data_IF_553436021562
#
_entry.id   IF_553436021562
#
_cell.length_a   1.000
_cell.length_b   1.000
_cell.length_c   1.000
_cell.angle_alpha   90.00
_cell.angle_beta   90.00
_cell.angle_gamma   90.00
#
_symmetry.space_group_name_H-M   'P 1'
#
loop_
_entity.id
_entity.type
_entity.pdbx_description
1 polymer ?
#
# COMPACT_ATOMS: atom_id res chain seq x y z
N UNK A 1 18.77 -24.76 -1.05
CA UNK A 1 19.02 -23.93 -1.79
C UNK A 1 17.99 -22.48 -1.42
N UNK A 2 18.47 -21.19 -1.47
CA UNK A 2 18.27 -19.85 -1.46
C UNK A 2 17.91 -19.20 -2.67
N UNK A 3 16.68 -18.72 -3.08
CA UNK A 3 16.59 -18.03 -3.88
C UNK A 3 16.37 -16.37 -4.08
N UNK A 4 16.98 -16.03 -4.82
CA UNK A 4 17.23 -14.50 -5.02
C UNK A 4 16.44 -14.03 -6.19
N UNK A 5 15.71 -13.56 -6.11
CA UNK A 5 14.74 -12.98 -6.83
C UNK A 5 14.52 -11.48 -7.20
N UNK A 6 14.64 -11.09 -8.48
CA UNK A 6 14.98 -9.23 -8.98
C UNK A 6 13.57 -8.91 -9.20
N UNK A 7 13.51 -7.28 -8.85
CA UNK A 7 12.14 -6.94 -9.49
C UNK A 7 11.81 -7.67 -11.12
N UNK A 8 12.50 -7.85 -11.43
CA UNK A 8 12.20 -8.26 -13.02
C UNK A 8 11.51 -10.11 -13.14
N UNK A 9 12.32 -10.76 -12.02
CA UNK A 9 11.92 -11.85 -11.88
C UNK A 9 10.51 -12.08 -11.07
N UNK A 10 10.07 -10.67 -10.61
CA UNK A 10 9.03 -10.88 -9.60
C UNK A 10 7.91 -10.10 -10.79
N UNK A 11 8.10 -9.48 -11.33
CA UNK A 11 7.13 -9.20 -12.53
C UNK A 11 6.53 -10.45 -13.65
N UNK A 12 7.40 -11.01 -14.21
CA UNK A 12 7.23 -12.09 -14.36
C UNK A 12 6.03 -13.34 -13.43
N UNK A 13 5.77 -13.43 -13.16
CA UNK A 13 4.90 -14.17 -12.20
C UNK A 13 4.05 -13.28 -11.28
N UNK A 14 4.56 -12.50 -10.92
CA UNK A 14 3.08 -11.45 -10.02
C UNK A 14 2.46 -11.15 -10.79
N UNK A 15 1.01 -11.74 -10.87
CA UNK A 15 -0.38 -10.82 -10.99
C UNK A 15 -0.84 -10.39 -10.35
N UNK A 16 -2.22 -9.41 -10.54
CA UNK A 16 -3.35 -8.71 -9.81
C UNK A 16 -3.93 -9.93 -9.10
N UNK A 17 -4.23 -10.89 -9.89
CA UNK A 17 -5.01 -12.02 -9.71
C UNK A 17 -4.33 -13.10 -8.43
N UNK A 18 -2.85 -12.95 -8.86
CA UNK A 18 -2.16 -13.64 -7.73
C UNK A 18 -2.47 -13.27 -6.27
N UNK A 19 -1.81 -11.98 -6.57
CA UNK A 19 -2.09 -10.93 -5.50
C UNK A 19 -3.21 -11.15 -4.33
N UNK A 20 -4.26 -10.90 -5.33
CA UNK A 20 -5.64 -11.01 -4.40
C UNK A 20 -5.87 -12.37 -3.75
N UNK A 21 -5.57 -13.17 -4.41
CA UNK A 21 -5.75 -14.70 -3.71
C UNK A 21 -4.66 -14.95 -2.37
N UNK A 22 -3.53 -14.56 -2.03
CA UNK A 22 -3.15 -14.89 -1.41
C UNK A 22 -3.44 -13.93 -0.59
N UNK A 23 -3.67 -12.70 -0.84
CA UNK A 23 -4.28 -11.48 0.37
C UNK A 23 -5.28 -11.90 0.74
N UNK A 24 -6.32 -12.33 -0.10
CA UNK A 24 -7.70 -13.20 0.81
C UNK A 24 -7.53 -13.81 1.78
N UNK A 25 -6.97 -15.33 1.24
CA UNK A 25 -6.08 -16.00 2.37
C UNK A 25 -5.34 -15.65 3.78
N UNK A 26 -4.52 -14.90 3.71
CA UNK A 26 -4.00 -13.88 4.79
C UNK A 26 -5.58 -13.22 5.76
N UNK A 27 -5.78 -12.41 4.78
CA UNK A 27 -6.76 -11.40 5.54
C UNK A 27 -8.34 -12.03 6.20
N UNK A 28 -8.05 -13.73 6.15
CA UNK A 28 -8.96 -14.38 6.39
C UNK A 28 -8.56 -14.81 7.47
N UNK A 29 -7.35 -15.19 7.46
CA UNK A 29 -6.10 -15.71 8.78
C UNK A 29 -6.01 -14.49 10.02
N UNK A 30 -6.21 -13.74 9.60
CA UNK A 30 -6.25 -12.63 10.04
C UNK A 30 -7.54 -11.92 11.26
N UNK A 31 -8.81 -12.63 10.28
CA UNK A 31 -9.80 -12.43 11.17
C UNK A 31 -10.24 -13.08 12.00
N UNK A 32 -9.67 -14.54 11.90
CA UNK A 32 -9.55 -15.37 12.71
C UNK A 32 -8.28 -16.08 13.74
N UNK A 33 -7.55 -14.63 13.54
CA UNK A 33 -6.33 -14.72 14.32
C UNK A 33 -5.49 -15.59 14.36
N UNK A 34 -4.99 -16.29 13.34
CA UNK A 34 -3.77 -17.27 13.14
C UNK A 34 -2.90 -16.69 12.75
N UNK A 35 -2.72 -15.59 11.61
CA UNK A 35 -1.87 -15.11 11.41
C UNK A 35 -1.54 -13.91 12.16
N UNK A 36 -0.24 -13.42 12.19
CA UNK A 36 0.42 -12.85 12.88
C UNK A 36 1.62 -11.65 12.34
N UNK A 37 2.05 -10.71 12.71
CA UNK A 37 2.80 -9.63 12.43
C UNK A 37 3.12 -8.52 13.84
N UNK A 38 3.88 -8.24 13.50
CA UNK A 38 4.51 -6.92 14.38
C UNK A 38 4.18 -5.38 13.58
N UNK A 39 3.65 -4.11 14.61
CA UNK A 39 4.32 -3.26 14.13
C UNK A 39 4.80 -2.38 13.66
N UNK A 40 5.07 -1.71 12.42
CA UNK A 40 6.21 -1.39 11.53
C UNK A 40 7.20 -0.24 12.31
N UNK A 41 8.55 -0.85 12.67
CA UNK A 41 9.26 -0.12 13.46
C UNK A 41 10.19 0.66 12.27
N UNK A 42 10.32 2.06 12.21
CA UNK A 42 11.36 2.66 11.87
C UNK A 42 12.02 3.16 12.35
N UNK A 43 13.33 3.42 12.20
CA UNK A 43 14.35 3.81 12.78
C UNK A 43 14.97 4.80 11.75
N UNK A 44 15.09 6.34 12.39
CA UNK A 44 15.63 7.47 11.42
C UNK A 44 17.23 7.94 12.46
N UNK A 45 17.61 7.92 11.47
CA UNK A 45 19.15 9.03 11.95
C UNK A 45 19.80 10.02 10.83
N UNK A 46 19.54 10.95 11.42
CA UNK A 46 20.47 12.13 11.07
C UNK A 46 20.98 12.36 10.39
N UNK A 47 21.20 12.78 9.16
CA UNK A 47 22.35 12.96 8.23
C UNK A 47 23.22 14.28 8.01
N UNK A 48 24.02 14.87 8.12
CA UNK A 48 24.98 16.00 7.62
C UNK A 48 25.21 15.90 6.34
N UNK A 49 24.50 16.75 5.31
CA UNK A 49 24.90 17.05 3.85
C UNK A 49 24.82 18.03 3.79
N UNK A 50 25.67 18.82 3.56
CA UNK A 50 25.84 20.31 3.35
C UNK A 50 24.98 20.45 2.16
N UNK A 51 24.50 20.41 1.37
CA UNK A 51 23.90 20.61 0.27
C UNK A 51 22.30 20.56 0.67
N UNK A 52 22.14 20.07 1.60
CA UNK A 52 20.75 19.85 2.28
C UNK A 52 20.45 20.05 3.60
N UNK A 53 19.51 20.79 3.72
CA UNK A 53 19.18 21.91 4.76
C UNK A 53 18.50 20.24 6.06
N UNK A 54 17.68 19.11 5.49
CA UNK A 54 17.54 18.41 5.86
C UNK A 54 17.56 17.26 5.18
N UNK A 55 18.47 16.19 6.10
CA UNK A 55 18.69 14.45 5.26
C UNK A 55 18.59 14.01 6.50
N UNK A 56 17.84 12.52 6.44
CA UNK A 56 18.27 11.34 7.34
C UNK A 56 18.26 9.96 6.50
N UNK A 57 18.68 9.18 7.02
CA UNK A 57 18.48 7.50 6.91
C UNK A 57 17.64 7.01 7.34
N UNK A 58 16.56 6.23 6.85
CA UNK A 58 15.45 5.34 7.24
C UNK A 58 15.70 4.24 7.14
N UNK A 59 15.70 3.27 8.15
CA UNK A 59 15.57 1.76 8.09
C UNK A 59 14.27 1.30 8.54
N UNK A 60 13.51 0.74 7.46
CA UNK A 60 12.26 0.41 7.67
C UNK A 60 11.60 -1.11 7.84
N UNK A 61 11.24 -1.76 8.95
CA UNK A 61 11.35 -3.20 9.21
C UNK A 61 9.97 -3.54 9.41
N UNK A 62 9.43 -4.78 8.83
CA UNK A 62 7.73 -5.23 8.95
C UNK A 62 7.70 -6.64 8.76
N UNK A 63 7.48 -7.12 9.48
CA UNK A 63 7.73 -8.52 9.31
C UNK A 63 6.36 -9.39 10.05
N UNK A 64 6.07 -10.35 9.67
CA UNK A 64 4.63 -11.18 10.02
C UNK A 64 4.48 -12.22 9.42
N UNK A 65 3.91 -13.25 9.85
CA UNK A 65 3.21 -14.84 9.49
C UNK A 65 2.03 -14.93 8.50
N UNK A 66 1.88 -16.08 7.68
CA UNK A 66 0.90 -16.48 7.10
C UNK A 66 1.23 -17.70 7.48
N UNK A 67 0.11 -18.50 8.42
CA UNK A 67 0.72 -20.36 8.36
C UNK A 67 0.03 -20.91 7.25
N UNK A 68 -1.12 -20.92 6.84
CA UNK A 68 -1.40 -21.09 5.51
C UNK A 68 -0.70 -21.43 4.22
N UNK A 69 0.02 -20.21 3.88
CA UNK A 69 1.65 -19.65 2.91
C UNK A 69 2.85 -21.00 3.88
N UNK A 70 2.28 -21.47 4.97
CA UNK A 70 3.89 -21.94 5.80
C UNK A 70 5.14 -20.72 5.54
N UNK A 71 4.57 -20.09 5.79
CA UNK A 71 5.83 -18.49 5.81
C UNK A 71 5.79 -17.32 6.48
N UNK A 72 7.19 -17.19 6.99
CA UNK A 72 7.34 -15.72 7.70
C UNK A 72 8.17 -14.64 6.69
N UNK A 73 7.84 -13.60 6.47
CA UNK A 73 7.85 -13.05 5.81
C UNK A 73 8.82 -11.56 6.64
N UNK A 74 10.88 -11.05 6.26
CA UNK A 74 10.64 -9.60 7.04
C UNK A 74 10.99 -9.00 5.86
N UNK A 75 10.75 -7.66 5.82
CA UNK A 75 10.68 -6.80 4.64
C UNK A 75 11.57 -5.93 4.90
N UNK A 76 12.62 -5.56 4.97
CA UNK A 76 13.68 -4.04 5.10
C UNK A 76 13.45 -2.79 4.05
N UNK A 77 13.64 -1.83 4.49
CA UNK A 77 13.67 -0.77 3.22
C UNK A 77 15.14 -0.09 3.76
N UNK A 78 15.70 0.36 3.43
CA UNK A 78 17.11 1.30 3.65
C UNK A 78 16.81 2.46 2.70
N UNK A 79 16.50 3.77 3.14
CA UNK A 79 16.14 4.95 2.23
C UNK A 79 17.14 6.17 2.93
N UNK A 80 17.58 7.06 2.20
CA UNK A 80 18.03 8.06 2.62
C UNK A 80 16.89 8.92 2.01
N UNK A 81 16.68 10.09 3.05
CA UNK A 81 15.59 10.85 2.45
C UNK A 81 16.01 11.99 2.75
N UNK A 82 15.62 13.07 1.67
CA UNK A 82 15.64 14.53 2.19
C UNK A 82 13.93 15.30 1.88
N UNK A 83 14.28 16.53 2.35
CA UNK A 83 12.67 17.46 1.96
C UNK A 83 13.22 18.64 1.58
N UNK A 84 13.51 18.90 0.25
CA UNK A 84 13.84 19.86 -0.41
C UNK A 84 12.46 21.02 -0.69
N UNK A 85 12.72 22.42 -0.56
CA UNK A 85 11.81 23.32 -0.48
C UNK A 85 10.96 22.98 -2.23
N UNK A 86 10.28 23.19 -2.62
CA UNK A 86 9.43 22.89 -3.46
C UNK A 86 8.21 23.48 -3.98
N UNK A 87 8.02 24.93 -4.85
CA UNK A 87 6.96 25.38 -4.78
C UNK A 87 5.96 25.65 -3.56
N UNK A 88 7.33 25.94 -2.46
CA UNK A 88 6.50 26.97 -1.16
C UNK A 88 6.19 25.98 0.12
N UNK A 89 6.46 24.15 -1.02
CA UNK A 89 6.02 22.88 0.51
C UNK A 89 7.44 22.32 0.55
N UNK A 90 7.66 21.90 1.58
CA UNK A 90 8.95 20.37 1.61
C UNK A 90 8.30 19.73 1.26
N UNK A 91 8.78 18.94 0.40
CA UNK A 91 8.82 17.49 -0.05
C UNK A 91 9.33 16.54 0.32
N UNK A 92 8.88 15.45 1.01
CA UNK A 92 10.10 14.18 1.26
C UNK A 92 10.43 13.82 -0.06
N UNK A 93 11.43 13.32 -0.31
CA UNK A 93 12.78 12.86 -1.87
C UNK A 93 13.33 11.89 -1.14
N UNK A 94 12.96 9.98 -2.44
CA UNK A 94 13.91 9.49 -1.42
C UNK A 94 15.19 9.40 -2.55
N UNK A 95 16.11 9.30 -1.96
CA UNK A 95 17.72 9.47 -2.93
C UNK A 95 17.89 8.45 -3.31
N UNK A 96 18.60 8.19 -4.62
CA UNK A 96 18.98 6.34 -5.14
C UNK A 96 19.98 5.91 -4.17
N UNK A 97 20.21 4.53 -3.66
CA UNK A 97 21.26 4.46 -2.58
C UNK A 97 22.80 4.55 -3.61
N UNK A 98 22.35 3.74 -4.69
CA UNK A 98 23.54 3.44 -5.64
C UNK A 98 23.43 3.47 -7.19
N UNK A 99 24.18 4.06 -8.13
CA UNK A 99 23.71 4.13 -9.73
C UNK A 99 22.18 3.79 -10.03
N UNK A 100 21.33 5.14 -9.52
CA UNK A 100 20.25 5.23 -9.60
C UNK A 100 19.15 4.37 -9.32
N UNK A 101 19.50 3.49 -8.23
CA UNK A 101 18.97 2.23 -7.87
C UNK A 101 18.29 2.58 -6.21
N UNK A 102 17.16 2.09 -5.63
CA UNK A 102 17.01 2.00 -4.18
C UNK A 102 17.03 0.22 -3.46
N UNK A 103 17.52 0.39 -2.43
CA UNK A 103 17.50 -0.65 -1.71
C UNK A 103 15.93 -1.38 -0.64
N UNK A 104 15.56 -2.15 -1.13
CA UNK A 104 14.18 -2.77 -0.42
C UNK A 104 14.02 -4.23 -0.62
N UNK A 105 14.35 -5.61 0.56
CA UNK A 105 14.53 -6.69 -0.08
C UNK A 105 13.27 -7.24 1.21
N UNK A 106 13.05 -8.31 0.58
CA UNK A 106 11.97 -9.36 1.97
C UNK A 106 12.70 -10.74 2.13
N UNK A 107 12.86 -10.64 3.17
CA UNK A 107 13.74 -12.17 3.59
C UNK A 107 12.12 -12.97 3.85
N UNK A 108 11.80 -14.26 3.31
CA UNK A 108 10.88 -15.46 2.99
C UNK A 108 11.77 -16.48 3.96
N UNK A 109 10.83 -16.85 5.13
CA UNK A 109 11.42 -18.39 5.53
C UNK A 109 10.30 -18.82 5.83
N UNK A 110 10.59 -20.17 5.69
CA UNK A 110 9.33 -21.55 6.06
C UNK A 110 9.31 -20.92 7.53
N UNK A 111 7.72 -21.49 7.61
CA UNK A 111 7.29 -21.42 9.05
C UNK A 111 7.42 -23.13 9.50
N UNK A 112 7.98 -23.53 9.13
CA UNK A 112 7.59 -25.15 9.31
C UNK A 112 9.14 -25.81 9.70
N UNK A 113 10.54 -25.22 9.30
CA UNK A 113 11.47 -25.52 9.46
C UNK A 113 13.02 -24.24 9.61
N UNK A 114 12.46 -23.70 9.63
CA UNK A 114 12.94 -22.01 9.97
C UNK A 114 14.22 -21.80 8.84
N UNK A 115 13.76 -22.58 7.84
CA UNK A 115 15.39 -22.19 6.35
C UNK A 115 14.47 -20.87 5.76
N UNK A 116 15.45 -20.28 5.40
CA UNK A 116 15.47 -19.07 4.68
C UNK A 116 14.61 -19.97 3.78
N UNK A 117 14.05 -19.35 2.74
CA UNK A 117 13.56 -19.47 1.03
C UNK A 117 13.88 -19.17 -0.31
N UNK A 118 14.10 -17.85 0.13
CA UNK A 118 14.66 -16.47 -0.82
C UNK A 118 14.31 -15.48 0.02
N UNK A 119 15.56 -14.74 -0.71
CA UNK A 119 15.43 -13.10 -0.78
C UNK A 119 14.91 -12.63 -2.13
N UNK A 120 13.56 -11.53 -2.06
CA UNK A 120 12.86 -11.15 -2.97
C UNK A 120 12.65 -8.96 -2.70
N UNK A 121 13.40 -8.48 -4.18
CA UNK A 121 13.44 -7.37 -4.25
C UNK A 121 11.73 -7.01 -4.26
N UNK A 122 11.90 -6.10 -2.93
CA UNK A 122 10.38 -5.09 -2.62
C UNK A 122 9.82 -4.74 -3.50
N UNK A 123 10.28 -3.97 -4.50
CA UNK A 123 9.27 -2.85 -5.12
C UNK A 123 8.45 -3.00 -6.06
N UNK A 124 7.83 -4.18 -6.76
CA UNK A 124 6.89 -4.44 -7.42
C UNK A 124 5.81 -5.51 -7.04
N UNK A 125 6.53 -6.29 -5.89
CA UNK A 125 5.60 -6.55 -4.58
C UNK A 125 4.74 -5.62 -3.65
N UNK A 126 5.68 -4.80 -3.11
CA UNK A 126 4.91 -3.64 -2.26
C UNK A 126 4.03 -2.79 -3.23
N UNK A 127 4.18 -3.00 -4.33
CA UNK A 127 3.20 -1.96 -5.50
C UNK A 127 2.13 -2.71 -5.00
N UNK A 128 1.68 -4.16 -5.54
CA UNK A 128 0.79 -4.87 -6.07
C UNK A 128 0.09 -5.13 -4.42
N UNK A 129 0.72 -5.85 -3.44
CA UNK A 129 0.34 -6.17 -2.35
C UNK A 129 -0.77 -4.49 -1.63
N UNK A 130 -0.19 -3.33 -2.25
CA UNK A 130 -1.34 -2.45 -1.52
C UNK A 130 -2.48 -2.52 -2.67
N UNK A 131 -2.30 -2.66 -3.54
CA UNK A 131 -3.39 -2.27 -4.92
C UNK A 131 -4.21 -3.51 -4.49
N UNK A 132 -3.62 -4.76 -4.15
CA UNK A 132 -4.82 -6.06 -4.02
C UNK A 132 -5.35 -5.69 -2.10
N UNK A 133 -4.87 -5.04 -1.26
CA UNK A 133 -5.55 -4.49 -0.20
C UNK A 133 -6.93 -3.98 -0.64
N UNK A 134 -6.57 -2.77 -1.16
CA UNK A 134 -7.51 -2.27 -1.60
C UNK A 134 -8.98 -2.61 -2.22
N UNK A 135 -8.24 -3.38 -3.32
CA UNK A 135 -8.40 -4.40 -4.46
C UNK A 135 -10.02 -5.13 -3.40
N UNK A 136 -9.29 -5.92 -2.83
CA UNK A 136 -10.35 -6.58 -1.26
C UNK A 136 -11.12 -5.66 -0.68
N UNK A 137 -10.84 -4.37 -0.55
CA UNK A 137 -11.43 -3.35 0.37
C UNK A 137 -12.87 -3.37 -0.41
N UNK A 138 -12.73 -3.09 -2.36
CA UNK A 138 -13.72 -2.85 -2.80
C UNK A 138 -14.26 -3.95 -3.14
N UNK A 139 -13.76 -5.59 -3.27
CA UNK A 139 -14.38 -6.21 -3.48
C UNK A 139 -15.57 -6.86 -2.43
N UNK A 140 -15.43 -6.05 -1.35
CA UNK A 140 -16.42 -6.37 -0.30
C UNK A 140 -17.54 -5.63 -0.05
N UNK A 141 -17.04 -4.26 -0.18
CA UNK A 141 -17.70 -2.85 0.02
C UNK A 141 -18.23 -2.06 -0.81
N UNK A 142 -17.82 -2.25 -2.26
CA UNK A 142 -18.09 -2.07 -3.38
C UNK A 142 -19.80 -2.27 -4.06
N UNK A 143 -20.80 -1.74 -4.98
CA UNK A 143 -21.65 -2.62 -5.06
C UNK A 143 -20.86 -3.48 -6.27
N UNK A 144 -22.19 -4.57 -6.08
CA UNK A 144 -21.55 -6.01 -7.06
C UNK A 144 -21.45 -5.37 -9.04
N UNK A 145 -22.50 -4.54 -8.79
CA UNK A 145 -22.60 -3.84 -10.71
C UNK A 145 -22.09 -2.65 -10.79
N UNK A 146 -20.96 -2.41 -9.81
CA UNK A 146 -19.88 -0.65 -10.21
C UNK A 146 -19.09 -1.57 -11.11
N UNK A 147 -18.99 -0.35 -11.91
CA UNK A 147 -18.72 -0.60 -13.65
C UNK A 147 -17.68 0.82 -13.92
N UNK A 148 -17.65 2.14 -13.02
CA UNK A 148 -16.88 3.33 -12.53
C UNK A 148 -16.00 3.58 -11.83
N UNK A 149 -14.93 4.48 -11.99
CA UNK A 149 -13.97 4.33 -11.47
C UNK A 149 -13.67 5.97 -11.60
N UNK A 150 -13.24 6.88 -10.02
CA UNK A 150 -12.75 8.52 -9.76
C UNK A 150 -11.47 8.23 -9.69
N UNK A 151 -10.00 8.24 -9.98
CA UNK A 151 -8.76 7.77 -9.61
C UNK A 151 -8.24 9.32 -9.23
N UNK A 152 -7.76 9.54 -7.71
CA UNK A 152 -6.90 10.97 -7.58
C UNK A 152 -5.89 10.48 -7.51
N UNK A 153 -4.71 11.16 -8.75
CA UNK A 153 -3.16 10.62 -8.20
C UNK A 153 -2.64 9.48 -9.81
N UNK A 154 -1.35 9.94 -10.32
CA UNK A 154 -1.05 9.64 -11.03
C UNK A 154 0.30 8.70 -11.15
N UNK A 155 0.32 8.53 -9.77
CA UNK A 155 1.82 7.91 -9.17
C UNK A 155 1.98 6.40 -9.37
N UNK A 156 3.07 6.03 -8.88
CA UNK A 156 2.98 4.20 -9.03
C UNK A 156 2.17 3.57 -8.52
N UNK A 157 1.71 4.17 -7.15
CA UNK A 157 0.47 2.99 -6.58
C UNK A 157 -0.57 3.36 -7.04
N UNK A 158 -1.20 4.20 -7.78
CA UNK A 158 -2.28 4.53 -8.71
C UNK A 158 -3.08 3.82 -9.80
N UNK A 159 -1.54 3.21 -10.37
CA UNK A 159 -1.87 2.04 -11.12
C UNK A 159 -1.76 0.52 -10.38
N UNK A 160 -1.65 0.23 -9.32
CA UNK A 160 -1.97 -1.11 -8.82
C UNK A 160 -3.55 -0.94 -8.30
N UNK A 161 -3.59 0.14 -8.48
CA UNK A 161 -5.34 0.61 -7.27
C UNK A 161 -6.14 -0.16 -9.02
N UNK A 162 -6.14 0.89 -9.96
CA UNK A 162 -6.68 0.19 -11.17
C UNK A 162 -6.72 -1.19 -11.79
N UNK A 163 -5.50 -1.64 -11.36
CA UNK A 163 -5.36 -3.60 -11.72
C UNK A 163 -6.58 -3.95 -10.77
N UNK A 164 -6.11 -4.15 -9.45
CA UNK A 164 -7.45 -4.78 -9.05
C UNK A 164 -8.42 -3.90 -8.92
N UNK A 165 -9.02 -2.78 -9.04
CA UNK A 165 -10.24 -2.64 -9.16
C UNK A 165 -10.73 -3.40 -10.37
N UNK A 166 -10.11 -3.73 -11.65
CA UNK A 166 -10.63 -3.96 -12.84
C UNK A 166 -10.56 -6.08 -12.80
N UNK A 167 -9.62 -6.42 -11.73
CA UNK A 167 -9.80 -8.16 -11.37
C UNK A 167 -11.54 -8.33 -9.95
N UNK A 168 -11.76 -7.30 -9.56
CA UNK A 168 -12.86 -7.64 -8.65
C UNK A 168 -14.04 -6.91 -9.21
N UNK A 169 -13.87 -6.31 -10.48
CA UNK A 169 -15.51 -5.78 -10.94
C UNK A 169 -15.31 -5.39 -11.91
N UNK A 170 -16.45 -5.36 -13.39
CA UNK A 170 -16.50 -5.45 -14.66
C UNK A 170 -16.47 -3.56 -15.02
N UNK A 171 -15.24 -3.27 -14.45
CA UNK A 171 -14.88 -1.97 -15.01
C UNK A 171 -15.05 -1.85 -16.41
N UNK A 172 -15.76 -0.81 -16.77
CA UNK A 172 -15.73 0.51 -18.07
C UNK A 172 -15.37 1.40 -18.14
N UNK A 173 -14.96 2.28 -17.05
CA UNK A 173 -14.86 3.21 -17.15
C UNK A 173 -14.03 3.96 -16.11
N UNK A 174 -13.09 4.13 -16.27
CA UNK A 174 -11.99 5.24 -15.81
C UNK A 174 -11.87 6.77 -15.36
N UNK A 175 -12.07 7.53 -14.75
CA UNK A 175 -11.82 8.86 -15.20
C UNK A 175 -10.55 9.59 -14.08
N UNK A 176 -9.26 9.74 -14.22
CA UNK A 176 -8.11 9.98 -13.58
C UNK A 176 -8.38 11.91 -13.79
N UNK A 177 -7.54 12.10 -12.13
CA UNK A 177 -7.29 13.72 -11.75
C UNK A 177 -6.00 13.06 -11.23
N UNK A 178 -5.04 14.00 -11.55
CA UNK A 178 -3.61 14.44 -11.22
C UNK A 178 -3.52 16.51 -11.12
N UNK A 179 -2.70 17.12 -10.24
CA UNK A 179 -2.92 18.25 -10.85
C UNK A 179 -1.69 18.48 -12.45
N UNK A 180 -1.02 17.91 -12.18
CA UNK A 180 -0.01 17.95 -13.46
C UNK A 180 -0.59 17.32 -14.32
N UNK A 181 -0.67 18.15 -15.37
CA UNK A 181 -1.48 17.91 -17.12
C UNK A 181 -0.54 16.65 -17.67
N UNK A 182 0.38 17.02 -18.19
CA UNK A 182 0.99 15.68 -18.63
C UNK A 182 1.63 14.67 -17.53
N UNK A 183 1.23 14.55 -16.43
CA UNK A 183 1.01 13.08 -15.85
C UNK A 183 0.66 12.37 -15.68
N UNK A 184 -0.96 13.26 -15.69
CA UNK A 184 -2.31 12.38 -16.00
C UNK A 184 -2.51 11.82 -17.06
N UNK A 185 -2.41 12.90 -18.25
CA UNK A 185 -2.26 12.06 -19.81
C UNK A 185 -1.42 10.92 -20.05
N UNK A 186 -0.19 11.33 -19.56
CA UNK A 186 0.51 10.09 -19.95
C UNK A 186 0.13 8.93 -18.97
N UNK A 187 -0.11 9.26 -17.69
CA UNK A 187 -0.19 7.75 -16.87
C UNK A 187 -1.94 7.32 -17.66
N UNK A 188 -2.81 7.86 -17.85
CA UNK A 188 -4.18 7.80 -18.39
C UNK A 188 -3.94 6.87 -19.88
N UNK A 189 -3.12 6.97 -20.87
CA UNK A 189 -2.83 6.34 -21.82
C UNK A 189 -1.92 4.79 -21.77
N UNK A 190 -1.23 5.23 -20.71
CA UNK A 190 -0.67 4.01 -20.29
C UNK A 190 -1.37 2.89 -19.56
N UNK A 191 -2.00 3.37 -18.26
CA UNK A 191 -2.96 2.45 -17.47
C UNK A 191 -4.12 2.03 -19.18
N UNK A 192 -4.76 2.88 -20.02
CA UNK A 192 -5.45 2.39 -20.73
C UNK A 192 -5.12 1.13 -21.84
N UNK A 193 -4.01 1.26 -22.40
CA UNK A 193 -3.28 -0.03 -22.94
C UNK A 193 -2.63 -0.94 -22.40
N UNK A 194 -2.71 -1.01 -20.60
CA UNK A 194 -2.82 -2.17 -19.96
C UNK A 194 -4.07 -2.88 -19.74
N UNK A 195 -4.93 -2.18 -19.47
CA UNK A 195 -6.14 -2.40 -19.06
C UNK A 195 -7.10 -2.86 -20.27
N UNK A 196 -6.89 -2.61 -21.46
CA UNK A 196 -7.73 -2.85 -22.74
C UNK A 196 -9.03 -1.83 -22.18
N UNK A 197 -9.17 -0.76 -21.52
CA UNK A 197 -10.61 -0.24 -21.28
C UNK A 197 -9.95 1.43 -21.37
N UNK A 198 -11.45 2.34 -21.71
CA UNK A 198 -10.69 4.32 -21.52
C UNK A 198 -10.58 4.17 -19.75
N UNK A 199 -9.64 5.09 -19.93
CA UNK A 199 -9.02 5.33 -19.20
C UNK A 199 -8.75 6.94 -19.27
N UNK A 200 -9.38 8.27 -18.80
CA UNK A 200 -9.69 9.58 -19.39
C UNK A 200 -9.11 10.42 -18.27
N UNK A 201 -8.13 11.08 -18.66
CA UNK A 201 -7.40 12.33 -17.83
C UNK A 201 -8.67 13.06 -17.21
N UNK A 202 -9.08 14.03 -16.64
CA UNK A 202 -9.92 14.95 -16.09
C UNK A 202 -8.89 16.53 -16.11
N UNK A 203 -9.66 17.47 -16.49
CA UNK A 203 -9.11 18.62 -16.58
C UNK A 203 -9.03 19.42 -14.76
N UNK A 204 -10.37 18.90 -13.96
CA UNK A 204 -10.78 19.75 -12.20
C UNK A 204 -10.97 17.83 -11.98
N UNK A 205 -10.84 18.01 -10.81
CA UNK A 205 -10.85 17.26 -9.77
C UNK A 205 -12.39 16.60 -9.56
N UNK A 206 -13.38 17.28 -9.50
CA UNK A 206 -14.55 17.46 -9.47
C UNK A 206 -15.20 16.62 -10.65
N UNK A 207 -14.58 16.36 -11.86
CA UNK A 207 -15.11 15.60 -12.74
C UNK A 207 -14.60 14.34 -12.87
N UNK A 208 -13.89 14.14 -11.82
CA UNK A 208 -13.03 12.53 -12.10
C UNK A 208 -13.76 12.06 -10.66
N UNK A 209 -14.48 12.73 -9.69
CA UNK A 209 -15.19 11.86 -8.73
C UNK A 209 -17.03 12.38 -9.02
N UNK A 210 -17.30 12.88 -10.16
CA UNK A 210 -18.67 13.02 -10.87
C UNK A 210 -19.28 11.54 -11.55
N UNK A 211 -20.40 11.15 -10.90
CA UNK A 211 -21.06 9.65 -11.61
C UNK A 211 -20.23 8.27 -11.98
N UNK A 212 -19.66 8.48 -11.04
CA UNK A 212 -18.83 6.80 -10.35
C UNK A 212 -19.03 6.30 -9.34
N UNK A 213 -18.72 4.99 -9.40
CA UNK A 213 -18.80 4.08 -8.22
C UNK A 213 -18.20 3.73 -7.20
N UNK A 214 -16.96 4.19 -7.71
CA UNK A 214 -15.87 3.97 -6.63
C UNK A 214 -14.81 4.70 -6.79
N UNK A 215 -14.60 5.58 -5.94
CA UNK A 215 -13.42 6.91 -5.66
C UNK A 215 -12.47 6.16 -4.91
N UNK A 216 -10.87 6.41 -5.33
CA UNK A 216 -9.80 5.99 -4.87
C UNK A 216 -8.96 7.28 -4.85
N UNK A 217 -8.73 7.04 -3.62
CA UNK A 217 -7.24 8.60 -3.19
C UNK A 217 -5.94 7.57 -3.16
N UNK A 218 -4.95 8.01 -4.06
CA UNK A 218 -3.79 7.68 -4.27
C UNK A 218 -2.75 8.82 -4.67
N UNK A 219 -2.40 9.63 -3.34
CA UNK A 219 -1.27 10.66 -3.81
C UNK A 219 -0.49 11.02 -2.76
N UNK A 220 0.34 11.69 -2.81
CA UNK A 220 1.27 12.63 -2.10
C UNK A 220 0.88 13.61 -1.11
N UNK A 221 -0.39 14.10 -1.69
CA UNK A 221 -0.32 15.01 -0.69
C UNK A 221 -0.56 14.98 0.75
N UNK A 222 -0.01 16.09 1.51
CA UNK A 222 -0.09 16.02 2.94
C UNK A 222 -1.35 16.82 3.31
N UNK A 223 -2.57 17.78 2.22
CA UNK A 223 -3.72 18.32 2.93
C UNK A 223 -4.49 17.55 2.41
N UNK A 224 -5.44 17.13 3.20
CA UNK A 224 -6.99 17.02 2.75
C UNK A 224 -7.42 18.30 1.62
N UNK A 225 -8.16 17.04 0.78
CA UNK A 225 -8.32 18.33 -0.49
C UNK A 225 -10.01 17.39 -1.12
N UNK A 226 -9.93 16.20 -1.13
CA UNK A 226 -10.93 15.30 -1.23
C UNK A 226 -12.48 15.99 -0.10
N UNK A 227 -13.38 17.01 -0.73
CA UNK A 227 -14.64 17.39 -0.13
C UNK A 227 -15.67 16.10 -0.03
N UNK A 228 -16.75 16.37 1.05
CA UNK A 228 -17.96 15.21 1.04
C UNK A 228 -19.06 15.80 0.05
N UNK A 229 -19.54 17.04 -0.79
CA UNK A 229 -19.72 17.33 -1.95
C UNK A 229 -19.71 16.58 -3.11
N UNK A 230 -18.80 15.76 -3.30
CA UNK A 230 -17.95 14.82 -4.44
C UNK A 230 -18.75 13.47 -4.42
N UNK A 231 -19.02 12.72 -2.92
CA UNK A 231 -19.59 11.78 -2.94
C UNK A 231 -21.01 11.88 -3.00
N UNK A 232 -21.47 10.84 -4.14
CA UNK A 232 -22.63 10.29 -4.03
C UNK A 232 -23.01 8.94 -3.55
N UNK A 233 -24.75 9.06 -3.40
CA UNK A 233 -25.18 7.74 -2.78
C UNK A 233 -24.58 6.44 -3.30
N UNK A 234 -24.59 5.08 -2.59
CA UNK A 234 -23.75 4.50 -3.36
C UNK A 234 -22.35 3.57 -3.57
N UNK A 235 -21.71 5.15 -3.54
CA UNK A 235 -20.36 4.82 -3.89
C UNK A 235 -19.28 4.62 -2.74
N UNK A 236 -18.27 3.76 -3.18
CA UNK A 236 -17.68 3.01 -1.90
C UNK A 236 -16.13 4.44 -2.31
N UNK A 237 -15.69 4.58 -1.35
CA UNK A 237 -14.55 5.29 -1.44
C UNK A 237 -13.25 4.56 -0.53
N UNK A 238 -12.46 4.60 -1.38
CA UNK A 238 -10.99 3.91 -1.25
C UNK A 238 -10.13 4.92 -0.87
N UNK A 239 -8.79 5.02 0.04
CA UNK A 239 -7.73 5.51 0.35
C UNK A 239 -6.83 4.98 1.02
N UNK A 240 -5.35 5.71 0.06
CA UNK A 240 -3.96 5.21 0.61
C UNK A 240 -4.04 5.51 1.92
N UNK A 241 -4.27 6.68 2.14
CA UNK A 241 -3.69 8.09 3.23
C UNK A 241 -5.42 8.44 3.86
N UNK A 242 -5.43 8.39 5.04
CA UNK A 242 -6.63 9.09 5.72
C UNK A 242 -6.64 10.68 5.69
N UNK A 243 -5.73 11.38 5.33
CA UNK A 243 -5.10 12.88 5.19
C UNK A 243 -5.93 13.56 4.11
N UNK A 244 -6.22 12.47 2.83
CA UNK A 244 -6.25 12.56 1.57
C UNK A 244 -7.72 13.12 1.93
N UNK A 245 -8.48 13.02 2.72
CA UNK A 245 -10.16 13.21 3.04
C UNK A 245 -10.27 14.53 3.68
N UNK A 246 -11.52 15.32 3.61
CA UNK A 246 -11.28 15.91 4.25
C UNK A 246 -12.55 15.38 5.54
N UNK A 247 -12.43 15.91 6.53
CA UNK A 247 -12.95 15.22 7.65
C UNK A 247 -14.91 15.06 7.14
N UNK A 248 -15.25 15.69 7.15
CA UNK A 248 -17.10 16.16 5.75
C UNK A 248 -17.17 14.83 5.27
N UNK A 249 -16.06 14.22 4.38
CA UNK A 249 -16.12 13.43 3.33
C UNK A 249 -15.45 12.49 4.41
N UNK A 250 -15.19 12.38 5.00
CA UNK A 250 -14.95 10.99 5.87
C UNK A 250 -16.18 10.59 7.26
N UNK A 251 -17.04 11.62 7.53
CA UNK A 251 -18.03 11.45 7.80
C UNK A 251 -19.41 11.26 7.34
N UNK A 252 -19.60 11.67 5.87
CA UNK A 252 -20.24 11.31 5.10
C UNK A 252 -20.12 9.67 4.26
N UNK A 253 -19.34 8.62 4.81
CA UNK A 253 -19.00 7.19 4.85
C UNK A 253 -19.80 6.79 6.09
N UNK A 254 -21.11 5.88 5.66
CA UNK A 254 -22.03 5.30 6.46
C UNK A 254 -21.43 3.82 7.15
N UNK A 255 -20.90 3.43 6.80
CA UNK A 255 -19.77 2.47 6.78
C UNK A 255 -18.37 2.56 6.22
N UNK A 256 -17.40 2.38 7.49
CA UNK A 256 -15.55 2.38 7.39
C UNK A 256 -15.37 1.13 7.88
N UNK A 257 -14.29 0.62 6.85
CA UNK A 257 -13.47 -0.77 7.24
C UNK A 257 -11.90 -0.44 6.96
N UNK A 258 -11.33 -0.60 8.11
CA UNK A 258 -9.73 -0.17 8.02
C UNK A 258 -8.98 -1.14 7.74
N UNK A 259 -7.86 -1.13 7.60
CA UNK A 259 -6.70 -2.53 7.41
C UNK A 259 -6.59 -3.09 8.94
N UNK A 260 -6.55 -2.09 9.70
CA UNK A 260 -5.86 -2.70 10.80
C UNK A 260 -6.14 -1.49 12.19
N UNK A 261 -6.67 -2.13 13.00
CA UNK A 261 -6.48 -0.81 14.58
C UNK A 261 -5.09 -0.22 14.93
N UNK A 262 -3.92 -1.28 14.53
CA UNK A 262 -2.41 -1.04 15.14
C UNK A 262 -2.31 0.31 14.07
N UNK A 263 -2.08 1.38 14.74
CA UNK A 263 -1.56 2.58 14.18
C UNK A 263 0.02 2.90 14.14
N UNK A 264 0.63 2.11 15.03
CA UNK A 264 1.85 2.60 15.62
C UNK A 264 2.86 2.04 14.54
N UNK A 265 3.08 3.37 13.77
CA UNK A 265 4.97 2.81 13.65
C UNK A 265 5.63 3.21 14.59
N UNK A 266 6.43 2.20 15.22
CA UNK A 266 7.31 2.92 16.07
C UNK A 266 8.63 3.35 15.74
N UNK A 267 8.54 4.55 15.95
CA UNK A 267 9.66 5.48 15.50
C UNK A 267 10.57 5.66 16.28
N UNK A 268 11.93 4.79 16.18
CA UNK A 268 13.33 5.24 16.93
C UNK A 268 14.27 6.61 16.27
N UNK A 269 13.65 7.57 16.84
CA UNK A 269 14.99 8.68 16.20
C UNK A 269 15.24 9.14 17.54
N UNK A 270 16.78 9.73 17.39
CA UNK A 270 17.84 10.86 18.14
C UNK A 270 16.77 12.03 17.63
N UNK A 271 18.18 12.96 17.33
CA UNK A 271 17.35 14.33 17.34
C UNK A 271 16.99 14.72 15.89
N UNK A 272 16.34 13.85 15.13
CA UNK A 272 15.58 13.93 13.95
C UNK A 272 14.18 14.50 13.99
N UNK A 273 13.28 14.53 15.59
CA UNK A 273 12.49 15.03 15.49
C UNK A 273 12.34 16.48 16.19
N UNK A 274 13.67 16.81 16.36
CA UNK A 274 13.62 18.74 16.86
C UNK A 274 14.13 19.06 15.55
N UNK A 275 15.16 18.18 14.82
CA UNK A 275 15.24 18.80 13.67
C UNK A 275 13.50 19.35 12.61
N UNK A 276 12.73 18.45 12.41
CA UNK A 276 11.61 18.75 11.89
C UNK A 276 10.90 20.05 12.94
N UNK A 277 10.65 19.85 13.64
CA UNK A 277 10.33 20.96 14.50
C UNK A 277 10.94 22.47 14.39
N UNK A 278 11.89 22.45 14.31
CA UNK A 278 12.78 23.42 13.85
C UNK A 278 12.89 23.86 12.84
N UNK A 279 13.15 23.25 11.51
CA UNK A 279 12.36 23.86 9.99
C UNK A 279 10.46 23.94 9.61
N UNK A 280 10.21 23.62 11.31
CA UNK A 280 8.97 24.54 10.45
C UNK A 280 7.78 22.62 10.07
N UNK A 281 8.51 21.76 9.92
CA UNK A 281 8.70 20.37 9.23
C UNK A 281 7.05 19.49 10.61
N UNK A 282 6.68 20.41 11.41
CA UNK A 282 5.51 19.63 12.41
C UNK A 282 4.72 18.63 11.16
N UNK A 283 4.64 17.29 11.61
CA UNK A 283 3.73 16.73 11.32
C UNK A 283 2.60 17.52 11.94
N UNK A 284 1.91 18.19 10.90
CA UNK A 284 1.04 18.92 11.99
C UNK A 284 -0.62 17.85 12.11
N UNK A 285 -0.80 18.06 13.30
CA UNK A 285 -1.67 17.43 14.46
C UNK A 285 -2.38 17.03 13.11
N UNK A 286 -3.57 15.79 13.35
CA UNK A 286 -4.20 15.53 12.48
C UNK A 286 -5.31 16.34 11.51
N UNK A 287 -5.64 16.18 9.95
CA UNK A 287 -6.50 17.05 9.19
C UNK A 287 -7.69 17.68 10.07
N UNK A 288 -7.85 16.52 10.79
CA UNK A 288 -9.05 16.84 11.54
C UNK A 288 -9.70 16.95 12.62
N UNK A 289 -10.54 17.13 12.84
CA UNK A 289 -10.67 18.35 14.51
C UNK A 289 -11.05 17.33 15.93
N UNK A 290 -11.22 16.04 15.33
CA UNK A 290 -11.27 14.91 16.25
C UNK A 290 -10.14 13.82 16.50
N UNK A 291 -9.78 13.20 17.50
CA UNK A 291 -8.88 11.68 17.60
C UNK A 291 -9.64 10.86 17.09
N UNK A 292 -9.22 9.79 16.09
CA UNK A 292 -10.05 8.93 15.48
C UNK A 292 -9.69 7.71 16.27
N UNK A 293 -11.25 7.02 17.22
CA UNK A 293 -10.78 5.72 17.67
C UNK A 293 -10.62 4.63 16.52
N UNK A 294 -10.04 3.94 16.27
CA UNK A 294 -9.22 2.82 15.17
C UNK A 294 -10.14 1.68 15.52
N UNK A 295 -9.44 1.85 16.88
CA UNK A 295 -10.57 0.16 17.62
C UNK A 295 -12.15 0.12 17.51
N UNK A 296 -12.71 1.17 17.36
CA UNK A 296 -14.12 1.20 17.10
C UNK A 296 -14.37 0.34 15.34
N UNK A 297 -13.65 0.69 14.54
CA UNK A 297 -13.93 0.21 12.88
C UNK A 297 -13.58 -1.22 12.73
N UNK A 298 -14.40 -2.08 12.22
CA UNK A 298 -13.98 -3.44 11.81
C UNK A 298 -13.05 -2.78 11.10
N UNK A 299 -12.51 -4.97 11.02
CA UNK A 299 -10.85 -4.84 9.71
C UNK A 299 -11.45 -5.83 9.02
N UNK A 300 -10.72 -5.14 7.68
CA UNK A 300 -10.70 -5.77 6.34
C UNK A 300 -10.77 -7.46 6.44
N UNK A 301 -9.73 -7.86 7.58
CA UNK A 301 -9.37 -9.27 8.25
C UNK A 301 -10.96 -9.62 8.89
N UNK A 302 -11.56 -9.04 9.39
CA UNK A 302 -12.72 -9.34 10.08
C UNK A 302 -13.79 -9.17 8.86
N UNK A 303 -13.85 -8.71 7.90
CA UNK A 303 -14.63 -8.11 6.81
C UNK A 303 -14.37 -9.43 5.95
N UNK A 304 -13.35 -9.97 5.98
CA UNK A 304 -13.15 -11.21 4.58
C UNK A 304 -13.15 -12.77 4.98
N UNK A 305 -13.31 -12.46 6.41
CA UNK A 305 -13.44 -13.77 7.35
C UNK A 305 -15.27 -13.95 7.66
N UNK A 306 -15.87 -12.87 7.47
CA UNK A 306 -16.91 -12.73 6.98
C UNK A 306 -17.96 -12.37 8.66
N UNK A 307 -16.65 -12.22 10.06
CA UNK A 307 -17.21 -11.87 11.38
C UNK A 307 -18.15 -10.38 11.63
N UNK A 308 -18.16 -9.84 10.47
CA UNK A 308 -18.68 -8.55 9.93
C UNK A 308 -19.53 -8.39 9.11
N UNK A 309 -20.51 -7.85 8.73
CA UNK A 309 -21.07 -7.62 7.39
C UNK A 309 -20.32 -6.84 6.59
N UNK A 310 -20.30 -6.79 5.02
CA UNK A 310 -20.01 -5.70 3.98
C UNK A 310 -21.11 -4.63 3.86
N UNK A 311 -21.18 -3.88 2.94
CA UNK A 311 -22.18 -3.36 2.40
C UNK A 311 -23.92 -3.90 2.35
N UNK A 312 -24.53 -3.05 2.92
CA UNK A 312 -25.93 -3.34 3.58
C UNK A 312 -27.22 -3.07 2.67
N UNK A 313 -26.55 -2.22 1.85
CA UNK A 313 -27.96 -1.13 0.73
C UNK A 313 -26.87 -0.85 -0.84
N UNK A 314 -27.49 -0.63 -1.58
CA UNK A 314 -26.88 0.31 -2.69
C UNK A 314 -27.23 1.43 -2.93
N UNK A 315 -27.83 1.70 -2.03
CA UNK A 315 -27.66 3.65 -1.68
C UNK A 315 -26.32 4.07 -0.70
N UNK A 316 -26.00 2.86 -0.09
CA UNK A 316 -24.83 3.02 1.08
C UNK A 316 -23.35 3.77 0.82
N UNK A 317 -23.37 4.48 1.59
CA UNK A 317 -22.02 5.08 1.00
C UNK A 317 -20.77 4.58 1.83
N UNK A 318 -19.88 3.13 1.18
CA UNK A 318 -19.11 2.78 2.34
C UNK A 318 -17.48 3.28 1.99
N UNK A 319 -16.21 3.19 3.11
CA UNK A 319 -15.24 4.02 2.98
C UNK A 319 -14.26 2.36 3.47
N UNK A 320 -12.89 2.54 2.82
CA UNK A 320 -12.12 1.60 2.98
C UNK A 320 -10.78 2.52 3.36
N UNK A 321 -10.39 2.49 4.47
CA UNK A 321 -9.12 3.36 5.22
C UNK A 321 -7.59 1.89 4.75
N UNK A 322 -6.66 2.27 3.61
CA UNK A 322 -6.03 1.34 3.81
C UNK A 322 -4.62 2.30 4.69
N UNK A 323 -4.61 2.11 6.24
CA UNK A 323 -4.12 2.98 6.63
C UNK A 323 -2.69 2.73 7.23
N UNK A 324 -2.23 1.30 7.12
CA UNK A 324 -1.06 1.13 7.33
C UNK A 324 -0.87 -0.10 6.43
N UNK A 325 0.28 -0.77 6.03
CA UNK A 325 0.53 -2.00 5.33
C UNK A 325 1.02 -3.05 6.37
N UNK A 326 0.88 -4.27 6.55
CA UNK A 326 1.14 -5.30 7.37
C UNK A 326 2.43 -6.20 6.84
N UNK A 327 3.18 -6.44 7.62
CA UNK A 327 4.22 -7.15 7.39
C UNK A 327 3.89 -9.02 7.00
N UNK A 328 2.78 -8.85 7.45
CA UNK A 328 2.30 -10.20 7.07
C UNK A 328 1.76 -10.50 5.53
N UNK A 329 1.72 -9.37 5.16
CA UNK A 329 1.26 -9.10 3.26
C UNK A 329 2.42 -9.82 2.62
N UNK A 330 3.67 -9.51 3.03
CA UNK A 330 4.99 -10.13 2.66
C UNK A 330 5.47 -11.13 2.59
N UNK A 331 4.81 -11.53 3.76
CA UNK A 331 4.74 -13.63 3.63
C UNK A 331 4.21 -14.07 3.02
N UNK A 332 2.62 -13.67 2.66
CA UNK A 332 1.72 -14.78 2.22
C UNK A 332 1.94 -14.10 0.81
N UNK A 333 2.01 -13.07 0.37
CA UNK A 333 2.23 -12.63 -2.04
C UNK A 333 3.71 -13.18 -1.95
N UNK A 334 4.87 -13.04 -0.85
CA UNK A 334 6.63 -13.39 -1.27
C UNK A 334 6.10 -14.93 -1.46
N UNK A 335 5.14 -15.83 -0.87
CA UNK A 335 5.33 -17.52 -1.07
C UNK A 335 4.63 -17.52 -2.35
N UNK A 336 4.04 -16.68 -2.80
CA UNK A 336 3.16 -17.22 -4.00
C UNK A 336 4.63 -16.93 -5.12
N UNK A 337 5.54 -15.52 -5.19
CA UNK A 337 5.97 -15.35 -5.57
C UNK A 337 7.27 -16.39 -6.18
N UNK A 338 7.73 -16.80 -4.79
CA UNK A 338 8.55 -18.05 -4.17
C UNK A 338 8.02 -19.61 -5.09
N UNK A 339 7.07 -19.43 -4.76
CA UNK A 339 6.64 -21.01 -5.63
C UNK A 339 6.51 -20.65 -7.10
N UNK A 340 5.98 -19.82 -7.63
CA UNK A 340 5.49 -19.41 -9.30
C UNK A 340 7.12 -19.40 -9.63
N UNK A 341 7.77 -18.65 -9.26
CA UNK A 341 9.45 -18.33 -9.65
C UNK A 341 10.05 -19.76 -9.99
N UNK A 342 10.23 -20.55 -8.77
CA UNK A 342 10.54 -21.96 -8.96
C UNK A 342 10.12 -22.59 -9.69
N UNK A 343 8.88 -22.88 -9.96
CA UNK A 343 8.18 -23.39 -11.42
C UNK A 343 8.28 -23.32 -12.37
N UNK A 344 8.62 -21.95 -12.59
CA UNK A 344 9.39 -21.25 -13.90
C UNK A 344 10.40 -21.54 -14.25
N UNK A 345 11.68 -21.70 -13.02
CA UNK A 345 12.86 -21.94 -12.93
C UNK A 345 13.66 -20.35 -13.01
N UNK A 346 13.24 -19.57 -12.60
CA UNK A 346 13.50 -17.69 -12.25
C UNK A 346 14.77 -17.94 -11.28
N UNK A 347 15.33 -16.77 -11.28
CA UNK A 347 16.23 -15.98 -10.34
C UNK A 347 17.45 -16.85 -9.89
N UNK A 348 18.04 -16.28 -9.24
CA UNK A 348 19.67 -16.75 -9.20
C UNK A 348 19.56 -17.93 -7.58
N UNK A 349 19.95 -18.87 -7.89
CA UNK A 349 20.11 -20.15 -6.58
C UNK A 349 21.55 -20.29 -5.55
N UNK A 350 21.19 -19.52 -4.61
CA UNK A 350 22.43 -19.63 -3.57
C UNK A 350 22.70 -21.28 -2.49
N UNK A 351 23.84 -21.58 -2.45
CA UNK A 351 23.45 -22.61 -1.61
C UNK A 351 23.31 -22.48 -0.25
N UNK A 352 22.28 -23.38 0.68
CA UNK A 352 21.85 -22.88 1.67
C UNK A 352 22.54 -22.50 2.66
N UNK A 353 23.95 -23.55 3.36
CA UNK A 353 25.23 -23.46 3.77
C UNK A 353 25.71 -22.00 4.40
N UNK A 354 25.53 -21.13 2.80
CA UNK A 354 25.99 -19.75 2.74
C UNK A 354 25.41 -19.07 3.83
N UNK A 355 23.93 -19.35 4.36
CA UNK A 355 23.24 -18.60 4.99
C UNK A 355 22.84 -19.17 6.49
N UNK A 356 23.75 -20.58 6.67
CA UNK A 356 23.80 -21.20 8.01
C UNK A 356 25.17 -20.92 8.88
N UNK A 357 24.87 -20.97 9.82
CA UNK A 357 26.03 -21.16 11.46
C UNK A 357 26.38 -22.27 11.70
N UNK A 358 27.71 -23.13 11.90
CA UNK A 358 27.60 -24.05 12.72
C UNK A 358 27.85 -23.93 14.42
N UNK A 359 27.47 -22.38 14.66
CA UNK A 359 27.32 -22.17 16.35
C UNK A 359 26.14 -22.07 16.42
N UNK A 360 25.66 -23.04 17.89
CA UNK A 360 24.52 -22.84 18.74
C UNK A 360 24.67 -21.68 19.60
N UNK A 361 24.04 -20.27 19.58
CA UNK A 361 23.88 -19.88 20.03
C UNK A 361 23.25 -19.68 21.36
#
# INVERSE_FOLDING_TARGET
>A
MVLLLTTSDVEKVLTMKVTLEALEVLYKELGERQAVFFPRQDLHVPLARPEEELAAHYLKVMGGASPAHKTVGLRLSSDVCTWPLQGGLRRRVKLPVLNGKWLGLIFLFSSVNGELLAIIQDGFLSRMRVGGTNGLGAKYLARKDATSVGLFGSGWQAGAQLLALTEVRKIKNIKVYSPTKEHREKFSRDMEKILGLPVRPMARPEEAAKDVDIIVTATNSRQSFFPAEWISKGVHMSCLQRDEMKEEAYRRCEYIVINTPHKEVNFTSSLFKEQEERLGMKVKDHPWSFEVDWNSYPTLGELVSRKVSGRTSDSQITGFINNIGLGAQFAAVGARVYELAKMKKLGHTFDSDLFLQDVHP
#
